data_IF_453848075550
#
_entry.id   IF_453848075550
#
_cell.length_a   1.000
_cell.length_b   1.000
_cell.length_c   1.000
_cell.angle_alpha   90.00
_cell.angle_beta   90.00
_cell.angle_gamma   90.00
#
_symmetry.space_group_name_H-M   'P 1'
#
loop_
_entity.id
_entity.type
_entity.pdbx_description
1 polymer ?
#
# COMPACT_ATOMS: atom_id res chain seq x y z
N UNK A 1 54.93 24.06 -14.83
CA UNK A 1 54.51 24.89 -14.62
C UNK A 1 53.38 25.15 -14.97
N UNK A 2 52.70 25.00 -15.67
CA UNK A 2 51.74 24.53 -16.49
C UNK A 2 51.04 23.57 -15.91
N UNK A 3 51.78 22.65 -15.86
CA UNK A 3 50.69 21.84 -15.93
C UNK A 3 49.65 21.39 -14.77
N UNK A 4 50.30 21.71 -13.78
CA UNK A 4 49.17 21.55 -12.83
C UNK A 4 47.98 21.94 -12.73
N UNK A 5 47.61 23.04 -13.08
CA UNK A 5 46.55 23.75 -13.40
C UNK A 5 45.44 22.52 -13.69
N UNK A 6 45.69 21.82 -14.95
CA UNK A 6 44.91 21.15 -15.53
C UNK A 6 44.22 20.25 -15.00
N UNK A 7 44.86 19.60 -13.92
CA UNK A 7 44.37 18.34 -13.41
C UNK A 7 42.97 18.59 -12.41
N UNK A 8 42.92 20.04 -11.99
CA UNK A 8 41.83 20.47 -11.10
C UNK A 8 40.43 19.89 -11.42
N UNK A 9 40.74 20.07 -13.09
CA UNK A 9 39.33 20.41 -13.83
C UNK A 9 38.80 19.10 -13.83
N UNK A 10 39.31 18.36 -14.21
CA UNK A 10 38.57 17.23 -14.40
C UNK A 10 37.93 16.73 -12.76
N UNK A 11 38.38 16.98 -12.09
CA UNK A 11 37.49 16.18 -10.76
C UNK A 11 36.38 16.93 -10.83
N UNK A 12 35.84 17.46 -11.42
CA UNK A 12 34.68 18.71 -10.73
C UNK A 12 33.62 17.71 -12.11
N UNK A 13 33.57 17.18 -12.85
CA UNK A 13 32.54 16.59 -14.14
C UNK A 13 32.59 15.60 -12.93
N UNK A 14 33.33 14.91 -12.72
CA UNK A 14 32.67 13.58 -12.17
C UNK A 14 31.68 13.56 -11.01
N UNK A 15 31.85 14.80 -10.33
CA UNK A 15 30.77 14.93 -8.85
C UNK A 15 29.40 15.20 -9.42
N UNK A 16 29.43 15.68 -10.61
CA UNK A 16 28.33 16.28 -11.11
C UNK A 16 27.32 15.07 -11.81
N UNK A 17 28.22 13.73 -11.85
CA UNK A 17 27.24 12.89 -12.78
C UNK A 17 26.71 12.06 -11.38
N UNK A 18 27.49 11.63 -10.41
CA UNK A 18 26.58 11.27 -9.90
C UNK A 18 25.64 11.89 -8.98
N UNK A 19 25.38 13.10 -9.31
CA UNK A 19 24.13 13.62 -8.76
C UNK A 19 22.94 13.35 -9.23
N UNK A 20 22.97 13.11 -10.95
CA UNK A 20 22.51 12.94 -11.65
C UNK A 20 22.01 11.69 -11.77
N UNK A 21 22.44 10.90 -11.22
CA UNK A 21 21.56 9.45 -11.69
C UNK A 21 21.26 9.11 -10.12
N UNK A 22 21.08 9.81 -9.22
CA UNK A 22 20.00 10.02 -8.39
C UNK A 22 19.01 10.49 -8.78
N UNK A 23 18.91 11.45 -9.24
CA UNK A 23 17.62 12.21 -9.73
C UNK A 23 16.72 11.33 -10.43
N UNK A 24 17.36 10.58 -11.26
CA UNK A 24 16.92 9.33 -12.27
C UNK A 24 16.49 8.34 -11.88
N UNK A 25 16.81 7.94 -10.87
CA UNK A 25 16.06 6.46 -10.08
C UNK A 25 15.10 7.02 -9.47
N UNK A 26 14.93 8.40 -9.30
CA UNK A 26 13.42 8.72 -8.63
C UNK A 26 12.33 8.87 -9.27
N UNK A 27 12.98 8.80 -10.35
CA UNK A 27 11.43 8.99 -11.25
C UNK A 27 11.31 7.77 -11.96
N UNK A 28 11.75 6.73 -11.72
CA UNK A 28 11.48 5.00 -12.53
C UNK A 28 10.26 4.82 -11.80
N UNK A 29 10.15 5.23 -10.44
CA UNK A 29 9.09 4.14 -9.25
C UNK A 29 7.87 5.18 -9.99
N UNK A 30 7.75 5.82 -10.66
CA UNK A 30 6.45 6.48 -10.83
C UNK A 30 5.60 5.51 -11.85
N UNK A 31 6.31 4.84 -12.47
CA UNK A 31 5.12 3.77 -13.27
C UNK A 31 4.89 2.50 -12.35
N UNK A 32 5.53 2.22 -11.10
CA UNK A 32 5.69 1.12 -10.42
C UNK A 32 4.37 0.50 -10.29
N UNK A 33 3.99 -0.32 -9.36
CA UNK A 33 3.44 -0.64 -8.51
C UNK A 33 2.63 -0.60 -7.28
N UNK A 34 2.00 -0.20 -6.61
CA UNK A 34 2.13 0.17 -5.35
C UNK A 34 1.60 -0.70 -4.00
N UNK A 35 1.53 -1.01 -2.54
CA UNK A 35 0.75 -2.05 -2.03
C UNK A 35 -0.03 -1.49 -1.46
N UNK A 36 -0.78 -2.53 -0.76
CA UNK A 36 -2.29 -2.06 -0.33
C UNK A 36 -2.31 -2.97 1.07
N UNK A 37 -1.99 -2.02 1.90
CA UNK A 37 -2.35 -3.17 3.15
C UNK A 37 -3.48 -3.44 3.69
N UNK A 38 -4.49 -3.92 4.35
CA UNK A 38 -5.45 -4.00 4.87
C UNK A 38 -5.91 -4.89 5.62
N UNK A 39 -5.09 -3.72 7.18
CA UNK A 39 -5.65 -4.88 8.92
C UNK A 39 -7.41 -4.56 8.84
N UNK A 40 -7.64 -6.18 9.49
CA UNK A 40 -9.01 -5.44 10.03
C UNK A 40 -8.81 -6.21 11.40
N UNK A 41 -9.99 -5.67 11.96
CA UNK A 41 -9.86 -6.00 13.73
C UNK A 41 -11.08 -6.06 13.56
N UNK A 42 -11.70 -6.52 15.07
CA UNK A 42 -12.64 -6.55 15.91
C UNK A 42 -13.16 -5.43 16.42
N UNK A 43 -13.93 -5.31 17.41
CA UNK A 43 -14.57 -4.25 18.44
C UNK A 43 -13.75 -3.99 19.69
N UNK A 44 -13.16 -5.57 19.48
CA UNK A 44 -11.89 -5.12 20.87
C UNK A 44 -10.55 -5.29 19.84
N UNK A 45 -10.58 -4.58 18.85
CA UNK A 45 -8.88 -4.27 18.69
C UNK A 45 -8.47 -6.00 18.19
N UNK A 46 -9.20 -6.61 18.13
CA UNK A 46 -8.28 -7.70 18.23
C UNK A 46 -8.03 -8.76 16.45
N UNK A 47 -6.83 -9.09 15.87
CA UNK A 47 -6.94 -9.25 14.51
C UNK A 47 -8.09 -10.83 14.10
N UNK A 48 -9.33 -10.25 12.89
CA UNK A 48 -10.14 -10.58 12.40
C UNK A 48 -9.19 -11.92 11.20
N UNK A 49 -9.71 -13.14 11.38
CA UNK A 49 -9.12 -14.11 10.13
C UNK A 49 -10.12 -14.32 9.48
N UNK A 50 -9.64 -14.65 8.06
CA UNK A 50 -11.18 -15.01 7.04
C UNK A 50 -12.04 -13.97 7.15
N UNK A 51 -11.33 -12.84 6.66
CA UNK A 51 -12.22 -12.00 6.12
C UNK A 51 -11.84 -11.62 4.69
N UNK A 52 -13.10 -11.28 4.05
CA UNK A 52 -13.08 -11.19 3.00
C UNK A 52 -13.05 -9.63 2.81
N UNK A 53 -12.10 -9.30 1.75
CA UNK A 53 -11.07 -7.75 1.28
C UNK A 53 -11.12 -8.04 -0.21
N UNK A 54 -12.00 -6.94 -1.15
CA UNK A 54 -12.34 -6.79 -2.32
C UNK A 54 -11.98 -5.46 -2.77
N UNK A 55 -10.87 -5.75 -3.79
CA UNK A 55 -10.63 -4.36 -4.61
C UNK A 55 -11.20 -4.75 -6.18
N UNK A 56 -11.45 -3.78 -7.04
CA UNK A 56 -11.52 -3.92 -8.24
C UNK A 56 -10.30 -5.32 -8.87
N UNK A 57 -11.00 -5.69 -9.30
CA UNK A 57 -10.36 -6.80 -9.89
C UNK A 57 -9.80 -7.88 -8.82
N UNK A 58 -9.58 -7.58 -7.56
CA UNK A 58 -8.94 -8.67 -6.54
C UNK A 58 -9.31 -9.40 -5.49
N UNK A 59 -9.25 -9.90 -4.88
CA UNK A 59 -9.92 -10.20 -4.07
C UNK A 59 -9.27 -10.87 -2.90
N UNK A 60 -9.44 -10.99 -2.07
CA UNK A 60 -7.77 -11.87 -0.04
C UNK A 60 -8.74 -12.38 0.29
N UNK A 61 -7.84 -12.63 1.13
CA UNK A 61 -8.93 -13.06 2.52
C UNK A 61 -8.26 -12.97 3.71
N UNK A 62 -8.24 -12.09 5.15
CA UNK A 62 -7.47 -12.03 5.82
C UNK A 62 -6.53 -13.14 6.42
N UNK A 63 -5.36 -13.47 7.10
CA UNK A 63 -4.16 -13.96 7.36
C UNK A 63 -4.64 -14.15 8.95
N UNK A 64 -3.91 -14.89 9.60
CA UNK A 64 -4.11 -14.84 10.64
C UNK A 64 -3.05 -13.57 11.42
N UNK A 65 -2.79 -12.45 11.07
CA UNK A 65 -2.80 -11.23 11.85
C UNK A 65 -3.59 -10.74 11.51
N UNK A 66 -4.81 -11.03 10.63
CA UNK A 66 -5.61 -9.83 10.26
C UNK A 66 -5.76 -9.20 9.28
N UNK A 67 -4.66 -9.42 8.41
CA UNK A 67 -4.02 -8.51 7.84
C UNK A 67 -4.33 -9.49 6.37
N UNK A 68 -3.87 -8.61 4.72
CA UNK A 68 -3.42 -8.93 3.71
C UNK A 68 -3.26 -7.56 3.12
N UNK A 69 -2.45 -8.11 1.94
CA UNK A 69 -1.64 -7.26 0.95
C UNK A 69 -2.43 -7.19 -0.46
N UNK A 70 -2.55 -6.45 -1.21
CA UNK A 70 -2.41 -6.34 -2.59
C UNK A 70 -1.08 -5.47 -3.31
N UNK A 71 -1.26 -6.05 -4.45
CA UNK A 71 0.06 -5.13 -5.48
C UNK A 71 -0.91 -4.49 -6.26
N UNK A 72 -0.84 -3.27 -6.28
CA UNK A 72 -1.98 -2.45 -7.16
C UNK A 72 -1.46 -1.14 -8.27
N UNK A 73 -1.90 -1.41 -9.26
CA UNK A 73 -1.92 0.18 -10.11
C UNK A 73 -1.79 1.05 -9.31
N UNK A 74 -1.08 2.35 -9.42
CA UNK A 74 -1.49 3.65 -8.70
C UNK A 74 -2.84 4.20 -9.11
N UNK A 75 -3.59 4.64 -7.79
CA UNK A 75 -5.26 5.19 -7.88
C UNK A 75 -5.97 4.72 -6.85
N UNK A 76 -7.19 5.26 -6.98
CA UNK A 76 -8.08 5.27 -5.98
C UNK A 76 -8.96 3.51 -6.02
N UNK A 77 -8.89 3.29 -4.44
CA UNK A 77 -9.87 1.97 -5.05
C UNK A 77 -10.74 1.52 -3.87
N UNK A 78 -11.76 1.40 -4.12
CA UNK A 78 -12.92 1.15 -3.10
C UNK A 78 -12.54 -0.19 -2.58
N UNK A 79 -12.67 -0.23 -1.37
CA UNK A 79 -12.20 -1.70 -0.78
C UNK A 79 -13.33 -2.04 -0.29
N UNK A 80 -13.79 -3.33 -0.46
CA UNK A 80 -15.20 -3.93 0.31
C UNK A 80 -14.63 -4.73 1.16
N UNK A 81 -14.69 -4.96 2.75
CA UNK A 81 -14.77 -5.65 3.55
C UNK A 81 -15.75 -6.07 4.47
N UNK A 82 -15.99 -7.94 4.44
CA UNK A 82 -17.22 -8.44 4.77
C UNK A 82 -16.59 -9.72 5.41
N UNK A 83 -17.16 -10.64 6.27
CA UNK A 83 -17.30 -11.28 7.08
C UNK A 83 -18.84 -12.09 7.56
N UNK A 84 -18.98 -13.26 7.46
CA UNK A 84 -20.00 -13.70 7.93
C UNK A 84 -20.00 -13.52 9.68
N UNK A 85 -21.64 -12.94 9.59
CA UNK A 85 -21.96 -12.08 10.97
C UNK A 85 -21.41 -11.18 11.88
N UNK A 86 -20.57 -10.13 10.95
CA UNK A 86 -20.40 -8.93 10.89
C UNK A 86 -20.88 -8.36 9.59
N UNK A 87 -20.99 -6.74 10.08
CA UNK A 87 -21.37 -5.84 9.51
C UNK A 87 -20.35 -5.85 8.20
N UNK A 88 -20.42 -5.51 7.31
CA UNK A 88 -19.55 -5.34 6.02
C UNK A 88 -19.85 -3.68 5.91
N UNK A 89 -18.49 -3.19 5.27
CA UNK A 89 -17.61 -2.25 5.44
C UNK A 89 -17.44 -1.83 4.17
N UNK A 90 -16.93 -0.48 3.71
CA UNK A 90 -16.44 -0.03 2.80
C UNK A 90 -15.77 1.21 2.66
N UNK A 91 -14.16 1.43 2.66
CA UNK A 91 -13.45 2.04 2.59
C UNK A 91 -12.09 2.35 1.24
N UNK A 92 -12.14 3.68 1.04
CA UNK A 92 -11.60 4.29 0.20
C UNK A 92 -9.86 3.90 0.51
N UNK A 93 -9.40 3.80 -0.72
CA UNK A 93 -7.54 3.78 -0.06
C UNK A 93 -7.29 4.16 -1.66
N UNK A 94 -5.78 5.00 -1.30
CA UNK A 94 -5.55 5.71 -2.31
C UNK A 94 -3.96 4.85 -2.41
N UNK A 95 -3.52 4.17 -3.79
CA UNK A 95 -2.12 3.33 -3.81
C UNK A 95 -1.30 4.44 -4.78
N UNK A 96 -0.27 4.89 -4.47
CA UNK A 96 0.37 5.63 -4.97
C UNK A 96 1.97 4.53 -5.39
N UNK A 97 3.04 4.48 -6.41
CA UNK A 97 3.82 4.15 -7.17
C UNK A 97 4.90 3.68 -5.88
N UNK A 98 5.21 2.71 -6.16
CA UNK A 98 6.37 2.46 -4.71
C UNK A 98 6.46 2.43 -3.47
N UNK A 99 4.89 2.89 -3.02
CA UNK A 99 4.83 2.91 -1.89
C UNK A 99 3.87 2.37 -1.08
N UNK A 100 3.29 1.81 0.19
CA UNK A 100 3.10 0.56 0.81
C UNK A 100 1.50 1.42 1.81
N UNK A 101 0.15 1.81 1.33
CA UNK A 101 -0.83 2.24 2.16
C UNK A 101 -0.94 1.27 2.64
N UNK A 102 -1.63 2.22 3.93
CA UNK A 102 -2.07 0.92 5.31
C UNK A 102 -3.59 1.36 5.50
N UNK A 103 -4.44 0.54 5.66
CA UNK A 103 -5.72 1.13 6.07
C UNK A 103 -6.00 -0.06 6.86
N UNK A 104 -6.51 0.62 7.90
CA UNK A 104 -7.39 -0.24 8.88
C UNK A 104 -8.59 -0.47 9.35
N UNK A 105 -9.02 -1.15 9.40
CA UNK A 105 -10.94 -1.18 9.32
C UNK A 105 -11.09 -2.28 10.52
N UNK A 106 -12.52 -2.02 11.32
CA UNK A 106 -13.12 -1.99 12.63
C UNK A 106 -13.92 -2.83 12.09
N UNK A 107 -14.60 -4.26 11.49
CA UNK A 107 -15.96 -4.75 11.74
C UNK A 107 -16.93 -4.67 13.17
N UNK A 108 -17.86 -4.73 13.08
CA UNK A 108 -18.91 -4.62 14.14
C UNK A 108 -19.77 -6.17 13.74
N UNK A 109 -19.61 -6.59 14.89
CA UNK A 109 -20.34 -7.86 14.81
C UNK A 109 -22.00 -7.39 14.68
N UNK A 110 -22.67 -8.08 13.92
CA UNK A 110 -23.74 -8.13 13.57
C UNK A 110 -25.02 -8.47 14.75
N UNK A 111 -25.60 -7.89 15.85
CA UNK A 111 -26.75 -8.71 16.74
C UNK A 111 -27.38 -9.99 16.44
N UNK A 112 -26.87 -10.59 17.41
CA UNK A 112 -27.80 -12.02 17.61
C UNK A 112 -29.48 -12.24 17.06
N UNK A 113 -29.52 -13.57 16.12
CA UNK A 113 -30.74 -13.09 15.64
C UNK A 113 -31.36 -12.33 14.39
N UNK A 114 -31.08 -10.78 14.11
CA UNK A 114 -31.23 -9.85 13.69
C UNK A 114 -30.85 -10.47 12.36
N UNK A 115 -29.80 -10.79 11.81
CA UNK A 115 -29.10 -10.83 10.36
C UNK A 115 -29.88 -11.63 9.28
N UNK A 116 -30.36 -12.76 9.89
CA UNK A 116 -30.81 -13.15 8.89
C UNK A 116 -32.38 -13.05 8.06
N UNK A 117 -32.99 -11.50 8.96
CA UNK A 117 -33.87 -11.07 8.42
C UNK A 117 -33.78 -10.16 7.65
N UNK A 118 -32.50 -10.12 7.34
CA UNK A 118 -32.49 -8.98 6.06
C UNK A 118 -31.78 -9.54 5.01
#
# INVERSE_FOLDING_TARGET
MRSKVILIVVVIPLVSGALWLRAQQSTAPARGKGALDVIVLDENNKPLVGVLVAVPGYRSTTGLGGTCRFGLLPGRYAVLISKPGYRGRRVNAGVRPGETTTRRVILQKLPPGRSSRE
#
